data_IF_865846124932
#
_entry.id   IF_865846124932
#
_cell.length_a   1.000
_cell.length_b   1.000
_cell.length_c   1.000
_cell.angle_alpha   90.00
_cell.angle_beta   90.00
_cell.angle_gamma   90.00
#
_symmetry.space_group_name_H-M   'P 1'
#
loop_
_entity.id
_entity.type
_entity.pdbx_description
1 polymer ?
#
# COMPACT_ATOMS: atom_id res chain seq x y z
N UNK A 1 -11.20 2.19 17.42
CA UNK A 1 -11.48 1.03 16.82
C UNK A 1 -10.98 1.16 15.75
N UNK A 2 -9.91 0.08 15.15
CA UNK A 2 -8.97 0.17 13.84
C UNK A 2 -10.11 -0.58 12.90
N UNK A 3 -11.13 0.26 12.37
CA UNK A 3 -12.24 0.05 11.13
C UNK A 3 -11.49 0.19 9.78
N UNK A 4 -12.15 -0.69 8.72
CA UNK A 4 -11.54 -0.04 7.17
C UNK A 4 -11.17 1.52 6.74
N UNK A 5 -12.03 2.52 7.39
CA UNK A 5 -12.13 3.48 7.14
C UNK A 5 -10.67 3.94 8.04
N UNK A 6 -10.28 3.96 8.86
CA UNK A 6 -9.44 4.37 9.37
C UNK A 6 -7.89 3.92 8.96
N UNK A 7 -7.94 2.42 8.34
CA UNK A 7 -7.04 1.53 7.76
C UNK A 7 -6.92 2.59 6.24
N UNK A 8 -8.07 2.72 5.12
CA UNK A 8 -8.12 3.33 4.02
C UNK A 8 -6.99 5.01 4.13
N UNK A 9 -7.31 5.68 5.39
CA UNK A 9 -6.96 6.61 5.58
C UNK A 9 -5.24 6.66 5.94
N UNK A 10 -4.70 5.66 6.53
CA UNK A 10 -3.42 5.50 6.72
C UNK A 10 -3.03 5.02 5.37
N UNK A 11 -3.17 4.68 4.70
CA UNK A 11 -2.82 4.18 3.59
C UNK A 11 -2.86 5.29 2.64
N UNK A 12 -3.72 6.32 2.60
CA UNK A 12 -3.31 7.31 2.07
C UNK A 12 -2.42 8.54 2.19
N UNK A 13 -2.08 8.85 3.46
CA UNK A 13 -1.05 9.19 4.61
C UNK A 13 0.12 8.93 3.93
N UNK A 14 0.69 7.42 4.12
CA UNK A 14 1.39 6.71 4.18
C UNK A 14 2.11 6.99 2.47
N UNK A 15 1.00 7.09 1.88
CA UNK A 15 1.24 7.26 0.31
C UNK A 15 1.48 8.69 0.01
N UNK A 16 1.04 9.52 0.38
CA UNK A 16 0.51 11.26 0.01
C UNK A 16 1.95 11.60 0.91
N UNK A 17 2.55 11.25 1.88
CA UNK A 17 4.00 11.58 2.58
C UNK A 17 5.10 11.09 1.35
N UNK A 18 5.33 9.76 0.63
CA UNK A 18 5.81 9.80 0.06
C UNK A 18 6.24 10.45 -1.31
N UNK A 19 4.91 10.32 -2.00
CA UNK A 19 4.49 11.22 -2.88
C UNK A 19 5.15 12.87 -2.85
N UNK A 20 4.64 12.99 -1.90
CA UNK A 20 5.54 14.55 -1.27
C UNK A 20 6.51 14.39 -1.27
N UNK A 21 7.70 13.56 -0.98
CA UNK A 21 9.22 13.11 -0.70
C UNK A 21 9.56 13.81 -1.90
N UNK A 22 8.72 12.07 -2.99
CA UNK A 22 9.34 12.18 -4.39
C UNK A 22 9.40 13.70 -4.84
N UNK A 23 8.25 14.59 -5.11
CA UNK A 23 7.85 15.66 -5.46
C UNK A 23 9.11 16.77 -5.37
N UNK A 24 9.34 16.78 -3.62
CA UNK A 24 10.34 17.88 -3.00
C UNK A 24 11.80 17.81 -3.47
N UNK A 25 11.98 16.52 -3.83
CA UNK A 25 13.33 15.64 -4.00
C UNK A 25 13.86 16.35 -5.56
N UNK A 26 12.57 16.34 -6.40
CA UNK A 26 12.47 16.32 -7.99
C UNK A 26 13.19 17.77 -7.95
N UNK A 27 12.54 18.90 -7.05
CA UNK A 27 12.70 20.33 -7.43
C UNK A 27 13.42 21.01 -6.38
N UNK A 28 14.50 20.23 -5.49
CA UNK A 28 14.95 21.39 -4.21
C UNK A 28 16.28 20.54 -4.26
N UNK A 29 16.39 19.19 -4.64
CA UNK A 29 17.79 18.27 -4.89
C UNK A 29 18.43 18.67 -6.07
N UNK A 30 19.77 19.25 -6.45
CA UNK A 30 20.37 19.67 -7.30
C UNK A 30 20.69 18.13 -7.73
N UNK A 31 21.17 17.89 -8.90
CA UNK A 31 21.76 16.49 -9.26
C UNK A 31 21.18 14.99 -9.59
N UNK A 32 19.47 14.91 -9.02
CA UNK A 32 18.61 13.95 -8.79
C UNK A 32 18.39 13.54 -9.79
N UNK A 33 18.13 12.46 -10.57
CA UNK A 33 17.37 11.26 -11.36
C UNK A 33 16.02 11.66 -11.45
N UNK A 34 15.57 12.80 -12.11
CA UNK A 34 14.13 13.27 -12.02
C UNK A 34 13.24 11.67 -12.28
N UNK A 35 13.37 11.35 -13.67
CA UNK A 35 13.00 10.23 -14.52
C UNK A 35 12.27 9.38 -13.40
N UNK A 36 13.42 8.80 -12.79
CA UNK A 36 13.11 7.61 -11.54
C UNK A 36 12.47 8.23 -10.36
N UNK A 37 12.19 9.69 -9.78
CA UNK A 37 11.51 10.10 -9.18
C UNK A 37 10.34 10.00 -9.99
N UNK A 38 9.98 10.75 -11.04
CA UNK A 38 8.51 10.33 -11.46
C UNK A 38 8.39 8.99 -11.36
N UNK A 39 8.67 8.07 -11.76
CA UNK A 39 8.57 6.90 -11.87
C UNK A 39 8.27 6.32 -10.52
N UNK A 40 9.07 6.11 -9.36
CA UNK A 40 8.66 6.09 -7.68
C UNK A 40 7.19 6.82 -7.47
N UNK A 41 7.17 8.16 -8.35
CA UNK A 41 5.53 8.56 -7.85
C UNK A 41 4.81 8.01 -8.25
N UNK A 42 4.43 7.41 -9.82
CA UNK A 42 3.65 6.85 -10.42
C UNK A 42 3.41 5.57 -9.53
N UNK A 43 4.78 4.94 -9.24
CA UNK A 43 4.58 3.71 -8.07
C UNK A 43 3.96 3.55 -7.08
N UNK A 44 4.04 4.97 -6.39
CA UNK A 44 3.04 5.55 -5.42
C UNK A 44 1.70 5.60 -5.60
N UNK A 45 1.40 6.17 -6.79
CA UNK A 45 -0.50 6.26 -6.97
C UNK A 45 -0.89 4.90 -6.88
N UNK A 46 0.02 4.23 -8.00
CA UNK A 46 -0.19 2.77 -8.20
C UNK A 46 -0.63 2.02 -6.95
N UNK A 47 0.27 1.77 -6.12
CA UNK A 47 0.04 0.97 -4.99
C UNK A 47 -0.85 1.85 -4.02
N UNK A 48 -1.03 3.01 -4.09
CA UNK A 48 -2.71 3.46 -3.44
C UNK A 48 -3.81 2.65 -3.91
N UNK A 49 -4.09 3.59 -4.56
CA UNK A 49 -5.01 2.89 -5.80
C UNK A 49 -5.05 1.15 -5.59
N UNK A 50 -4.32 0.24 -5.50
CA UNK A 50 -4.69 -1.04 -6.12
C UNK A 50 -5.00 -1.88 -4.44
N UNK A 51 -4.69 -0.85 -3.04
CA UNK A 51 -4.38 -1.14 -2.19
C UNK A 51 -6.06 -0.65 -1.06
N UNK A 52 -5.74 0.39 -2.02
CA UNK A 52 -7.42 0.85 -1.25
C UNK A 52 -9.05 0.12 -2.04
N UNK A 53 -8.68 -0.66 -3.44
CA UNK A 53 -9.52 -1.62 -4.23
C UNK A 53 -9.17 -2.99 -3.24
N UNK A 54 -8.30 -3.41 -2.89
CA UNK A 54 -8.36 -4.63 -1.86
C UNK A 54 -8.69 -4.19 -0.58
N UNK A 55 -8.69 -3.16 0.17
CA UNK A 55 -9.49 -2.94 1.78
C UNK A 55 -10.96 -3.21 1.21
N UNK A 56 -11.43 -2.97 0.50
CA UNK A 56 -12.61 -2.67 -0.11
C UNK A 56 -13.38 -4.18 -0.57
N UNK A 57 -12.47 -5.12 -0.19
CA UNK A 57 -12.98 -6.94 -0.98
C UNK A 57 -13.68 -7.05 -0.22
N UNK A 58 -15.06 -7.69 -0.33
CA UNK A 58 -15.55 -8.30 0.86
C UNK A 58 -15.77 -9.67 0.82
N UNK A 59 -16.25 -10.93 2.03
CA UNK A 59 -16.35 -12.07 1.86
C UNK A 59 -17.54 -12.27 0.76
N UNK A 60 -17.48 -13.03 0.16
CA UNK A 60 -18.34 -13.51 -1.39
C UNK A 60 -19.60 -14.45 -0.95
N UNK A 61 -19.32 -15.41 0.09
CA UNK A 61 -20.40 -16.48 0.45
C UNK A 61 -21.08 -16.08 1.53
N UNK A 62 -22.09 -17.02 1.70
CA UNK A 62 -23.42 -16.35 2.60
C UNK A 62 -23.69 -17.61 3.69
N UNK A 63 -24.70 -17.16 4.56
CA UNK A 63 -24.07 -18.19 5.95
C UNK A 63 -25.01 -19.73 5.06
N UNK A 64 -26.03 -19.66 4.36
CA UNK A 64 -26.55 -20.65 3.62
C UNK A 64 -25.79 -21.78 2.96
N UNK A 65 -24.51 -21.43 2.27
CA UNK A 65 -23.51 -22.10 1.49
C UNK A 65 -23.01 -22.94 2.86
N UNK A 66 -22.99 -23.06 4.18
CA UNK A 66 -22.48 -23.98 5.17
C UNK A 66 -23.13 -24.78 5.78
N UNK A 67 -22.83 -25.68 6.44
CA UNK A 67 -23.21 -26.92 6.97
C UNK A 67 -23.46 -26.01 8.85
N UNK A 68 -23.06 -24.86 8.63
CA UNK A 68 -23.33 -24.44 10.48
C UNK A 68 -23.00 -22.90 10.71
N UNK A 69 -23.48 -22.52 11.03
CA UNK A 69 -23.14 -20.75 11.56
C UNK A 69 -21.49 -21.06 11.95
N UNK A 70 -21.13 -21.95 12.49
CA UNK A 70 -20.11 -21.85 13.20
C UNK A 70 -19.23 -21.99 12.15
N UNK A 71 -19.12 -22.42 11.06
CA UNK A 71 -18.59 -23.01 9.60
C UNK A 71 -18.39 -21.67 8.94
N UNK A 72 -19.44 -21.21 8.61
CA UNK A 72 -19.34 -19.54 8.23
C UNK A 72 -18.88 -18.50 8.92
N UNK A 73 -18.89 -18.44 10.25
CA UNK A 73 -17.92 -17.34 10.86
C UNK A 73 -16.23 -17.65 11.21
N UNK A 74 -16.00 -19.15 11.07
CA UNK A 74 -14.42 -19.49 10.81
C UNK A 74 -14.11 -19.42 9.47
N UNK A 75 -14.58 -19.32 8.72
CA UNK A 75 -14.31 -19.38 7.00
C UNK A 75 -14.38 -17.52 6.99
N UNK A 76 -15.39 -16.68 7.12
CA UNK A 76 -15.11 -15.57 7.24
C UNK A 76 -14.05 -14.98 7.47
N UNK A 77 -13.83 -14.98 9.18
CA UNK A 77 -12.54 -14.46 9.49
C UNK A 77 -11.29 -15.23 9.53
N UNK A 78 -11.41 -16.33 8.81
CA UNK A 78 -10.01 -17.14 8.23
C UNK A 78 -9.65 -16.12 6.89
N UNK A 79 -10.82 -15.84 6.20
CA UNK A 79 -10.67 -14.89 4.89
C UNK A 79 -10.29 -13.78 4.87
N UNK A 80 -10.64 -12.73 5.75
CA UNK A 80 -10.33 -11.45 6.57
C UNK A 80 -8.80 -11.82 6.64
N UNK A 81 -8.56 -12.43 7.74
CA UNK A 81 -7.23 -12.72 8.31
C UNK A 81 -6.11 -12.62 7.12
N UNK A 82 -6.59 -13.57 6.56
CA UNK A 82 -5.69 -14.03 5.46
C UNK A 82 -5.14 -12.74 4.25
N UNK A 83 -6.65 -12.24 4.26
CA UNK A 83 -6.63 -10.86 3.11
C UNK A 83 -5.80 -9.77 3.88
N UNK A 84 -6.36 -9.15 4.84
CA UNK A 84 -5.24 -8.25 5.47
C UNK A 84 -4.15 -8.78 6.00
N UNK A 85 -3.43 -10.13 5.80
CA UNK A 85 -2.09 -10.28 6.28
C UNK A 85 -1.46 -10.56 4.82
N UNK A 86 -1.80 -10.81 3.60
CA UNK A 86 -1.57 -10.64 2.55
C UNK A 86 -1.41 -8.90 1.92
N UNK A 87 -2.32 -8.38 2.04
CA UNK A 87 -2.63 -7.04 1.95
C UNK A 87 -0.96 -6.28 2.84
N UNK A 88 -0.72 -6.52 3.95
CA UNK A 88 -0.10 -5.63 4.47
C UNK A 88 1.21 -6.34 4.24
N UNK A 89 1.29 -7.00 3.89
CA UNK A 89 2.45 -7.90 3.71
C UNK A 89 3.21 -7.16 1.81
N UNK A 90 1.86 -7.55 0.71
CA UNK A 90 2.21 -6.29 -0.14
C UNK A 90 2.57 -5.45 -0.34
N UNK A 91 1.36 -4.62 0.48
CA UNK A 91 1.98 -3.09 0.86
C UNK A 91 3.06 -2.58 1.25
N UNK A 92 3.67 -3.45 2.48
CA UNK A 92 5.16 -3.37 3.24
C UNK A 92 6.23 -3.17 1.71
N UNK A 93 5.53 -4.69 1.17
CA UNK A 93 7.44 -4.77 0.60
C UNK A 93 6.92 -4.08 -0.90
N UNK A 94 6.16 -3.45 -1.66
CA UNK A 94 6.42 -2.64 -2.65
C UNK A 94 6.53 -1.42 -2.15
N UNK A 95 6.37 -0.71 -1.02
CA UNK A 95 6.85 0.29 -0.40
C UNK A 95 7.91 0.49 -0.30
N UNK A 96 8.73 -0.70 0.25
CA UNK A 96 10.10 -0.54 0.44
C UNK A 96 11.01 -0.52 -0.72
N UNK A 97 10.22 -1.41 -1.90
CA UNK A 97 10.96 -1.22 -3.21
C UNK A 97 10.86 0.14 -3.91
N UNK A 98 9.52 0.97 -3.72
CA UNK A 98 9.03 2.41 -4.05
C UNK A 98 10.77 3.45 -3.14
N UNK A 99 11.07 3.24 -1.96
CA UNK A 99 11.61 3.87 -1.56
C UNK A 99 13.05 3.24 -1.86
N UNK A 100 13.39 2.12 -1.98
CA UNK A 100 14.88 1.92 -2.82
C UNK A 100 14.61 2.74 -4.38
N UNK A 101 13.81 2.99 -4.80
CA UNK A 101 14.20 3.29 -6.10
C UNK A 101 14.12 5.10 -5.65
N UNK A 102 13.14 5.22 -5.27
CA UNK A 102 13.62 7.00 -4.55
C UNK A 102 14.92 7.20 -4.58
N UNK A 103 15.66 6.66 -3.28
CA UNK A 103 16.75 6.83 -3.06
C UNK A 103 18.11 6.37 -4.26
N UNK A 104 17.94 5.54 -4.80
CA UNK A 104 18.98 5.39 -6.29
C UNK A 104 18.88 6.63 -7.45
N UNK A 105 17.37 7.71 -7.00
CA UNK A 105 17.37 8.68 -7.67
C UNK A 105 18.56 10.06 -7.07
N UNK A 106 18.64 9.59 -5.45
CA UNK A 106 19.31 10.72 -4.69
C UNK A 106 20.71 10.80 -5.45
N UNK A 107 21.42 11.95 -5.19
CA UNK A 107 22.91 11.97 -5.77
C UNK A 107 23.63 11.11 -5.05
N UNK A 108 24.62 10.10 -5.23
CA UNK A 108 25.34 9.88 -4.27
C UNK A 108 26.51 10.98 -3.53
N UNK A 109 26.18 10.80 -1.76
CA UNK A 109 26.76 12.10 -0.90
C UNK A 109 28.05 12.27 -1.44
N UNK A 110 28.31 13.07 -2.05
CA UNK A 110 29.59 13.77 -1.54
C UNK A 110 30.44 14.28 -0.86
N UNK A 111 31.41 12.95 -0.69
CA UNK A 111 32.27 12.83 0.83
C UNK A 111 32.56 14.32 0.79
#
# INVERSE_FOLDING_TARGET
>A
MANRRQLKKQIRYICGDVAAECAMAKYLIDGVNRETLDNALRHVAALQEQTLARVSAGFDKVPCDFESQKEYNASKHSFYTKAFTSLRNDFNKRLQEIVKEMNSALPSKKA
#
